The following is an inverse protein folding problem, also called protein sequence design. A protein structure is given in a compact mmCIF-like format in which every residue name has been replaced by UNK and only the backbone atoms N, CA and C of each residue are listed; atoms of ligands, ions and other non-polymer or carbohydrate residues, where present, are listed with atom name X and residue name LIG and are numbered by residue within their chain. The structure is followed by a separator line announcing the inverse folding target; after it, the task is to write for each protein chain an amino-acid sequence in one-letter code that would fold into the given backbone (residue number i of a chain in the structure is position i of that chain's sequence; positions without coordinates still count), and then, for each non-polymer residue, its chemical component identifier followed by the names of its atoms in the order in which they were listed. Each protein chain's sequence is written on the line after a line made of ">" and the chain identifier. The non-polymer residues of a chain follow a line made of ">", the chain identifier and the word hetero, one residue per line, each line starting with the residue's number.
data_IF_321682528108
#
_entry.id   IF_321682528108
#
_cell.length_a   1.000
_cell.length_b   1.000
_cell.length_c   1.000
_cell.angle_alpha   90.00
_cell.angle_beta   90.00
_cell.angle_gamma   90.00
#
_symmetry.space_group_name_H-M   'P 1'
#
loop_
_entity.id
_entity.type
_entity.pdbx_description
1 polymer ?
#
# COMPACT_ATOMS: atom_id res chain seq x y z
N UNK A 1 -9.26 -23.71 -7.85
CA UNK A 1 -9.52 -23.03 -8.61
C UNK A 1 -8.34 -23.58 -9.54
N UNK A 2 -9.11 -24.06 -10.97
CA UNK A 2 -7.90 -24.69 -12.17
C UNK A 2 -7.49 -23.03 -12.75
N UNK A 3 -6.71 -22.86 -12.38
CA UNK A 3 -6.56 -21.19 -13.34
C UNK A 3 -6.17 -21.38 -14.99
N UNK A 4 -6.92 -21.35 -15.46
CA UNK A 4 -7.30 -20.92 -16.82
C UNK A 4 -5.79 -20.71 -17.50
N UNK A 5 -4.86 -21.52 -18.29
CA UNK A 5 -3.74 -21.31 -18.69
C UNK A 5 -4.00 -19.54 -19.45
N UNK A 6 -2.95 -18.97 -19.70
CA UNK A 6 -2.52 -17.78 -20.17
C UNK A 6 -2.47 -18.21 -21.55
N UNK A 7 -3.61 -17.71 -22.87
CA UNK A 7 -3.47 -17.95 -23.90
C UNK A 7 -3.34 -16.26 -24.60
N UNK A 8 -2.91 -16.26 -25.45
CA UNK A 8 -2.59 -14.98 -26.54
C UNK A 8 -3.87 -14.71 -27.12
N UNK A 9 -4.96 -14.00 -26.42
CA UNK A 9 -5.59 -13.24 -27.25
C UNK A 9 -6.03 -13.83 -28.82
N UNK A 10 -7.55 -13.73 -29.31
CA UNK A 10 -7.43 -14.12 -30.83
C UNK A 10 -7.08 -12.28 -31.65
N UNK A 11 -7.45 -11.35 -30.46
CA UNK A 11 -7.09 -10.04 -31.18
C UNK A 11 -5.65 -9.55 -31.32
N UNK A 12 -4.65 -9.85 -30.01
CA UNK A 12 -3.47 -10.34 -29.98
C UNK A 12 -2.83 -11.20 -31.27
N UNK A 13 -3.24 -12.03 -31.88
CA UNK A 13 -2.85 -12.87 -33.05
C UNK A 13 -3.36 -12.44 -33.99
N UNK A 14 -4.08 -11.58 -34.22
CA UNK A 14 -4.72 -10.80 -35.83
C UNK A 14 -4.08 -9.56 -35.90
N UNK A 15 -3.31 -9.10 -34.70
CA UNK A 15 -1.99 -7.53 -35.38
C UNK A 15 -0.94 -8.59 -35.43
N UNK A 16 -0.30 -9.54 -35.51
CA UNK A 16 1.29 -10.36 -35.76
C UNK A 16 0.82 -10.62 -37.25
N UNK A 17 2.35 -10.52 -38.19
CA UNK A 17 2.31 -10.46 -39.09
C UNK A 17 1.53 -11.82 -39.52
N UNK A 18 1.37 -12.43 -41.01
CA UNK A 18 1.02 -13.57 -41.53
C UNK A 18 1.60 -14.79 -40.88
N UNK A 19 3.03 -14.92 -41.67
CA UNK A 19 4.05 -15.60 -40.87
C UNK A 19 4.45 -16.09 -39.66
N UNK A 20 3.86 -15.31 -38.69
CA UNK A 20 4.12 -15.09 -37.54
C UNK A 20 3.02 -15.67 -36.75
N UNK A 21 1.93 -15.49 -37.30
CA UNK A 21 0.58 -16.01 -36.73
C UNK A 21 0.74 -17.34 -37.19
N UNK A 22 0.82 -17.62 -38.07
CA UNK A 22 1.16 -19.26 -38.58
C UNK A 22 1.76 -20.07 -38.14
N UNK A 23 3.44 -19.70 -37.44
CA UNK A 23 4.61 -20.14 -37.26
C UNK A 23 3.74 -20.45 -35.43
N UNK A 24 2.68 -19.38 -34.60
CA UNK A 24 2.59 -19.58 -33.28
C UNK A 24 1.60 -20.80 -33.16
N UNK A 25 0.62 -20.77 -34.25
CA UNK A 25 -0.87 -21.57 -34.36
C UNK A 25 -0.22 -22.71 -34.91
N UNK A 26 0.73 -23.02 -35.51
CA UNK A 26 1.28 -24.43 -36.31
C UNK A 26 1.90 -25.56 -35.54
N UNK A 27 2.60 -24.64 -34.23
CA UNK A 27 3.58 -25.57 -33.37
C UNK A 27 2.79 -25.43 -32.13
N UNK A 28 2.03 -24.60 -31.94
CA UNK A 28 0.87 -24.39 -30.76
C UNK A 28 1.60 -23.67 -29.26
N UNK A 29 2.46 -23.18 -29.99
CA UNK A 29 2.41 -22.10 -28.85
C UNK A 29 1.95 -21.32 -27.93
N UNK A 30 0.74 -20.85 -28.87
CA UNK A 30 -0.77 -20.41 -28.02
C UNK A 30 -1.38 -20.79 -26.58
N UNK A 31 -1.23 -22.27 -27.00
CA UNK A 31 -1.47 -23.32 -25.66
C UNK A 31 -1.09 -23.47 -24.81
N UNK A 32 0.58 -23.11 -24.28
CA UNK A 32 1.54 -23.49 -23.35
C UNK A 32 2.12 -22.05 -22.41
N UNK A 33 1.28 -20.86 -22.59
CA UNK A 33 1.76 -19.74 -21.64
C UNK A 33 1.89 -20.20 -20.08
N UNK A 34 2.71 -20.18 -19.54
CA UNK A 34 2.79 -20.37 -17.13
C UNK A 34 3.24 -20.84 -16.79
N UNK A 35 4.11 -21.91 -17.31
CA UNK A 35 4.99 -22.79 -16.52
C UNK A 35 6.32 -22.81 -17.11
N UNK A 36 7.51 -22.58 -16.27
CA UNK A 36 9.12 -22.59 -16.94
C UNK A 36 8.82 -23.94 -16.90
N UNK A 37 8.53 -25.19 -16.57
CA UNK A 37 8.86 -26.66 -16.44
C UNK A 37 8.64 -26.80 -17.57
N UNK A 38 7.25 -26.22 -18.40
CA UNK A 38 6.66 -27.06 -19.33
C UNK A 38 7.21 -26.49 -20.46
N UNK A 39 8.36 -25.74 -20.59
CA UNK A 39 8.93 -25.08 -21.75
C UNK A 39 9.93 -25.44 -22.38
N UNK A 40 10.85 -26.28 -20.96
CA UNK A 40 11.67 -27.05 -21.33
C UNK A 40 11.38 -28.33 -22.42
N UNK A 41 10.30 -29.01 -21.80
CA UNK A 41 9.48 -30.42 -21.73
C UNK A 41 9.05 -30.18 -23.91
N UNK A 42 8.14 -28.96 -24.12
CA UNK A 42 7.57 -28.94 -25.21
C UNK A 42 8.81 -28.48 -26.43
N UNK A 43 9.81 -27.79 -25.81
CA UNK A 43 10.68 -27.38 -26.97
C UNK A 43 11.83 -28.55 -27.46
N UNK A 44 12.14 -29.70 -27.01
CA UNK A 44 12.76 -30.64 -26.68
C UNK A 44 11.53 -31.60 -27.57
N UNK A 45 10.57 -31.32 -28.06
CA UNK A 45 9.21 -32.53 -28.25
C UNK A 45 9.00 -32.53 -29.58
N UNK A 46 8.90 -30.63 -30.42
CA UNK A 46 8.22 -30.78 -31.15
C UNK A 46 9.08 -29.81 -32.50
N UNK A 47 10.37 -29.22 -32.13
CA UNK A 47 11.61 -27.95 -32.86
C UNK A 47 12.68 -28.35 -33.00
N UNK A 48 13.25 -30.01 -32.70
CA UNK A 48 14.89 -30.70 -32.61
C UNK A 48 14.47 -31.51 -33.39
N UNK A 49 13.29 -32.16 -34.46
CA UNK A 49 13.50 -32.90 -35.70
C UNK A 49 12.38 -32.42 -36.92
N UNK A 50 12.76 -32.03 -37.79
CA UNK A 50 12.21 -31.47 -38.83
C UNK A 50 12.45 -32.38 -40.02
N UNK A 51 12.11 -33.06 -41.14
CA UNK A 51 12.23 -33.68 -42.11
C UNK A 51 13.81 -33.66 -42.57
N UNK A 52 14.28 -32.52 -42.59
CA UNK A 52 15.53 -32.09 -43.74
C UNK A 52 16.28 -31.51 -42.28
N UNK A 53 16.13 -31.10 -41.22
CA UNK A 53 17.18 -29.93 -40.30
C UNK A 53 16.87 -30.19 -39.06
N UNK A 54 18.01 -30.93 -38.22
CA UNK A 54 18.74 -31.24 -37.09
C UNK A 54 19.05 -29.86 -36.44
N UNK A 55 18.10 -29.60 -35.51
CA UNK A 55 18.67 -28.85 -34.44
C UNK A 55 20.32 -28.99 -33.66
N UNK A 56 21.39 -28.87 -34.07
CA UNK A 56 22.66 -29.08 -33.02
C UNK A 56 22.88 -28.50 -31.51
N UNK A 57 22.45 -27.36 -31.56
CA UNK A 57 22.35 -26.17 -30.56
C UNK A 57 20.92 -25.34 -30.42
N UNK A 58 20.42 -25.57 -29.75
CA UNK A 58 19.07 -24.39 -29.05
C UNK A 58 19.88 -23.09 -28.25
N UNK A 59 19.68 -22.10 -28.53
CA UNK A 59 20.54 -21.41 -27.35
C UNK A 59 19.09 -20.01 -26.90
N UNK A 60 18.26 -20.61 -25.84
CA UNK A 60 17.46 -19.48 -25.14
C UNK A 60 18.03 -18.30 -24.70
N UNK A 61 17.77 -17.45 -25.06
CA UNK A 61 18.23 -15.73 -23.90
C UNK A 61 16.75 -15.63 -23.75
N UNK A 62 16.71 -15.92 -22.12
CA UNK A 62 15.65 -15.16 -21.30
C UNK A 62 16.14 -14.08 -20.59
N UNK A 63 14.93 -13.09 -21.13
CA UNK A 63 16.21 -11.26 -20.83
C UNK A 63 14.91 -10.86 -19.57
N UNK A 64 15.00 -11.16 -18.32
CA UNK A 64 14.40 -10.97 -16.92
C UNK A 64 14.22 -9.05 -17.37
N UNK A 65 13.26 -8.85 -17.79
CA UNK A 65 13.02 -6.95 -17.99
C UNK A 65 12.93 -6.71 -16.71
N UNK A 66 13.91 -6.05 -15.86
CA UNK A 66 13.33 -5.43 -14.36
C UNK A 66 13.12 -4.15 -14.62
N UNK A 67 11.44 -4.19 -14.72
CA UNK A 67 11.00 -2.54 -14.75
C UNK A 67 11.16 -2.18 -13.26
N UNK A 68 12.34 -1.16 -13.10
CA UNK A 68 11.99 -0.85 -11.42
C UNK A 68 11.66 0.39 -11.55
N UNK A 69 10.53 0.85 -11.35
CA UNK A 69 9.36 1.56 -11.02
C UNK A 69 9.84 2.69 -9.78
N UNK A 70 10.20 3.93 -9.88
CA UNK A 70 10.45 4.46 -8.88
C UNK A 70 8.51 5.50 -9.37
N UNK A 71 7.84 5.55 -8.30
CA UNK A 71 6.74 6.09 -7.92
C UNK A 71 7.51 7.36 -6.95
N UNK A 72 7.03 8.58 -7.53
CA UNK A 72 7.11 9.91 -7.02
C UNK A 72 6.17 9.81 -5.91
N UNK A 73 6.16 10.34 -4.91
CA UNK A 73 4.95 10.31 -3.58
C UNK A 73 3.92 11.60 -4.41
N UNK A 74 4.32 12.34 -5.43
CA UNK A 74 2.81 13.15 -5.46
C UNK A 74 2.91 14.63 -4.64
N UNK A 75 2.32 15.67 -5.18
CA UNK A 75 2.55 16.98 -4.34
C UNK A 75 1.78 16.70 -2.52
N UNK A 76 0.61 16.26 -2.50
CA UNK A 76 -0.03 16.38 -1.06
C UNK A 76 1.25 15.44 -0.63
N UNK A 77 1.25 14.06 -0.63
CA UNK A 77 2.29 13.13 -0.05
C UNK A 77 3.73 13.50 0.30
N UNK A 78 4.35 14.33 -0.88
CA UNK A 78 5.45 14.87 -0.63
C UNK A 78 5.41 15.47 0.86
N UNK A 79 4.54 17.03 0.63
CA UNK A 79 4.53 18.00 1.18
C UNK A 79 4.33 17.02 2.91
N UNK A 80 3.25 16.05 2.88
CA UNK A 80 2.90 15.03 4.13
C UNK A 80 4.44 15.05 4.86
N UNK A 81 4.77 14.11 3.85
CA UNK A 81 6.33 13.60 4.27
C UNK A 81 7.35 14.96 4.91
N UNK A 82 7.49 15.86 3.71
CA UNK A 82 8.56 16.52 4.32
C UNK A 82 7.97 17.64 5.62
N UNK A 83 6.65 17.89 6.23
CA UNK A 83 5.85 18.01 7.51
C UNK A 83 6.43 16.97 8.46
N UNK A 84 6.31 15.68 8.06
CA UNK A 84 6.68 14.52 9.09
C UNK A 84 8.34 15.09 9.57
N UNK A 85 8.79 15.08 8.74
CA UNK A 85 10.40 15.64 8.99
C UNK A 85 10.75 16.63 9.90
N UNK A 86 9.62 17.18 9.45
CA UNK A 86 10.13 18.94 10.26
C UNK A 86 9.09 18.44 11.76
N UNK A 87 8.50 17.51 12.05
CA UNK A 87 7.80 17.57 13.33
C UNK A 87 6.53 17.97 13.47
N UNK A 88 5.93 18.10 12.26
CA UNK A 88 4.38 18.28 11.90
C UNK A 88 3.52 17.51 10.95
N UNK A 89 2.17 17.38 11.79
CA UNK A 89 1.27 16.96 10.97
C UNK A 89 0.56 17.54 10.19
N UNK A 90 0.56 17.42 8.96
CA UNK A 90 0.01 18.25 7.85
C UNK A 90 -1.25 17.81 6.98
N UNK A 91 -1.72 18.61 7.19
CA UNK A 91 -3.56 17.86 6.01
C UNK A 91 -3.77 19.36 5.31
N UNK A 92 -5.16 18.79 4.49
CA UNK A 92 -5.69 19.59 3.79
C UNK A 92 -7.04 19.99 4.13
N UNK A 93 -7.70 20.99 4.11
CA UNK A 93 -9.15 21.42 4.36
C UNK A 93 -9.94 22.18 3.54
N UNK A 94 -10.78 20.97 3.04
CA UNK A 94 -11.63 21.62 1.92
C UNK A 94 -12.65 22.83 2.22
N UNK A 95 -12.46 24.23 1.55
CA UNK A 95 -13.38 25.25 1.78
C UNK A 95 -14.68 25.42 1.88
N UNK A 96 -15.19 24.17 1.16
CA UNK A 96 -16.80 24.27 0.87
C UNK A 96 -17.74 23.35 2.22
N UNK A 97 -17.05 22.24 2.50
CA UNK A 97 -17.49 21.10 3.15
C UNK A 97 -16.75 21.29 4.91
N UNK A 98 -15.90 21.94 4.62
CA UNK A 98 -15.39 22.41 5.91
C UNK A 98 -14.29 20.93 6.40
N UNK A 99 -14.08 20.02 5.58
CA UNK A 99 -13.58 18.66 6.55
C UNK A 99 -12.31 18.59 6.06
N UNK A 100 -11.03 18.23 7.02
CA UNK A 100 -9.74 18.05 6.91
C UNK A 100 -9.38 16.56 6.64
N UNK A 101 -8.37 16.64 5.78
CA UNK A 101 -8.18 15.27 5.87
C UNK A 101 -6.36 15.08 6.05
N UNK A 102 -6.30 14.17 6.71
CA UNK A 102 -4.95 13.64 7.10
C UNK A 102 -4.73 12.42 7.01
N UNK A 103 -4.25 11.43 5.47
CA UNK A 103 -3.43 12.03 5.27
C UNK A 103 -3.43 13.10 4.22
N UNK A 104 -3.13 14.07 3.52
CA UNK A 104 -3.35 15.01 3.02
C UNK A 104 -4.17 14.78 1.10
N UNK A 105 -5.09 15.48 0.89
CA UNK A 105 -5.66 15.02 -0.37
C UNK A 105 -6.06 15.90 -1.20
N UNK A 106 -5.38 16.24 -2.35
CA UNK A 106 -5.71 17.52 -3.54
C UNK A 106 -7.17 17.73 -4.00
N UNK A 107 -8.18 16.99 -3.56
CA UNK A 107 -9.18 16.37 -3.93
C UNK A 107 -10.35 15.88 -3.30
N UNK A 108 -11.43 16.41 -2.69
CA UNK A 108 -12.51 16.43 -2.03
C UNK A 108 -13.29 15.40 -2.70
N UNK A 109 -13.68 13.85 -2.12
CA UNK A 109 -14.47 13.67 -2.67
C UNK A 109 -15.93 13.49 -1.97
N UNK A 110 -16.72 14.62 -1.50
CA UNK A 110 -17.67 14.61 -1.18
C UNK A 110 -18.20 15.72 -1.67
N UNK A 111 -17.42 16.72 -2.09
CA UNK A 111 -18.10 18.10 -2.93
C UNK A 111 -17.63 18.43 -4.43
N UNK A 112 -16.58 16.89 -5.00
CA UNK A 112 -16.29 16.70 -6.05
C UNK A 112 -15.17 18.36 -6.44
N UNK A 113 -14.14 18.49 -5.87
CA UNK A 113 -13.36 20.01 -5.83
C UNK A 113 -12.48 19.80 -5.78
N UNK A 114 -11.30 20.72 -6.49
CA UNK A 114 -9.87 21.27 -5.47
C UNK A 114 -9.70 21.20 -4.21
N UNK A 115 -8.45 20.94 -4.11
CA UNK A 115 -8.39 21.60 -2.18
C UNK A 115 -7.28 21.74 -1.92
N UNK A 116 -6.37 23.17 -1.44
CA UNK A 116 -5.30 24.07 -2.10
C UNK A 116 -5.30 24.66 -0.43
N UNK A 117 -6.11 24.67 0.53
CA UNK A 117 -5.94 25.07 1.96
C UNK A 117 -5.38 23.95 2.62
N UNK A 118 -3.99 24.30 3.00
CA UNK A 118 -3.08 23.08 4.26
C UNK A 118 -3.17 23.81 5.94
N UNK A 119 -3.52 22.72 6.57
CA UNK A 119 -3.54 22.80 7.93
C UNK A 119 -3.02 22.23 8.26
N UNK A 120 -2.00 22.90 9.43
CA UNK A 120 -1.37 21.87 10.48
C UNK A 120 -1.91 21.74 11.59
N UNK A 121 -1.92 20.36 12.68
CA UNK A 121 -2.83 19.50 13.13
C UNK A 121 -2.08 19.36 14.00
N UNK A 122 -2.15 19.35 15.62
CA UNK A 122 -1.54 18.71 16.88
C UNK A 122 -1.11 17.56 16.43
N UNK A 123 -2.03 16.58 15.76
CA UNK A 123 -1.85 15.21 16.31
C UNK A 123 -2.69 14.54 17.46
N UNK A 124 -3.18 15.44 18.39
CA UNK A 124 -3.83 14.87 19.46
C UNK A 124 -5.26 14.07 19.09
N UNK A 125 -5.81 13.60 19.95
CA UNK A 125 -6.85 12.62 19.73
C UNK A 125 -7.40 11.65 20.32
N UNK A 126 -7.80 10.87 20.24
CA UNK A 126 -8.96 9.66 20.81
C UNK A 126 -8.29 8.26 19.84
N UNK A 127 -8.15 7.28 20.82
CA UNK A 127 -7.85 6.27 20.05
C UNK A 127 -9.35 5.79 20.06
N UNK A 128 -9.93 5.34 18.43
CA UNK A 128 -11.52 4.91 17.82
C UNK A 128 -10.76 3.46 17.87
N UNK A 129 -10.26 2.30 17.73
CA UNK A 129 -9.68 0.81 17.88
C UNK A 129 -8.44 0.68 18.46
N UNK A 130 -8.41 -0.55 18.45
CA UNK A 130 -6.75 -0.95 18.68
C UNK A 130 -6.77 -2.30 18.62
N UNK A 131 -5.13 -2.88 18.40
CA UNK A 131 -5.07 -4.45 18.77
C UNK A 131 -4.03 -4.41 19.27
N UNK A 132 -3.79 -5.76 20.35
CA UNK A 132 -2.61 -6.30 20.92
C UNK A 132 -1.85 -7.26 20.09
N UNK A 133 -0.39 -7.08 19.71
CA UNK A 133 -0.33 -8.13 19.01
C UNK A 133 0.80 -8.78 19.51
N UNK A 134 0.95 -9.80 20.05
CA UNK A 134 1.66 -10.50 20.95
C UNK A 134 2.60 -11.45 20.04
N UNK A 135 2.45 -11.50 18.48
CA UNK A 135 3.55 -11.83 17.41
C UNK A 135 4.45 -11.15 16.78
N UNK A 136 5.29 -11.33 16.93
CA UNK A 136 6.67 -10.59 16.98
C UNK A 136 6.76 -10.78 15.24
N UNK A 137 8.43 -10.00 14.40
CA UNK A 137 8.28 -9.89 13.22
C UNK A 137 8.91 -11.15 12.93
N UNK A 138 9.48 -12.26 13.59
CA UNK A 138 10.06 -12.98 13.13
C UNK A 138 8.90 -14.49 13.50
N UNK A 139 8.70 -15.21 12.49
CA UNK A 139 7.65 -16.81 12.64
C UNK A 139 7.82 -17.07 13.67
N UNK A 140 7.10 -17.26 14.50
CA UNK A 140 6.93 -18.64 15.80
C UNK A 140 7.37 -17.42 17.05
N UNK A 141 8.21 -16.43 17.00
CA UNK A 141 8.36 -15.49 18.30
C UNK A 141 7.06 -14.98 18.50
N UNK A 142 6.97 -15.52 20.12
CA UNK A 142 5.86 -14.39 21.19
C UNK A 142 6.35 -13.47 21.66
N UNK A 143 6.07 -12.41 21.81
CA UNK A 143 6.53 -11.41 22.77
C UNK A 143 5.62 -11.34 24.18
N UNK A 144 6.63 -10.83 25.17
CA UNK A 144 6.06 -11.40 26.08
C UNK A 144 5.57 -9.82 26.53
N UNK A 145 5.38 -8.57 26.09
CA UNK A 145 4.65 -7.56 25.76
C UNK A 145 4.08 -7.26 24.69
N UNK A 146 2.81 -7.41 24.35
CA UNK A 146 2.23 -6.94 22.71
C UNK A 146 2.39 -5.59 22.35
N UNK A 147 2.74 -5.64 21.15
CA UNK A 147 2.52 -4.12 20.55
C UNK A 147 1.34 -4.18 20.18
N UNK A 148 1.15 -2.60 21.00
CA UNK A 148 -0.16 -2.09 20.83
C UNK A 148 0.00 -1.25 19.48
N UNK A 149 -1.28 -1.53 18.07
CA UNK A 149 -1.35 -0.81 17.02
C UNK A 149 -3.07 -0.13 17.17
N UNK A 150 -3.10 1.20 17.31
CA UNK A 150 -4.31 1.60 17.10
C UNK A 150 -4.65 2.53 15.78
N UNK A 151 -5.70 2.88 15.54
CA UNK A 151 -6.97 3.88 14.94
C UNK A 151 -6.71 4.71 15.54
N UNK A 152 -5.90 6.25 15.66
CA UNK A 152 -6.18 7.53 16.48
C UNK A 152 -6.89 8.55 15.53
N UNK A 153 -8.03 8.86 15.75
CA UNK A 153 -8.92 9.85 14.95
C UNK A 153 -8.25 11.33 15.87
N UNK A 154 -8.16 12.70 14.96
CA UNK A 154 -7.27 13.43 15.83
C UNK A 154 -8.83 14.25 15.82
N UNK A 155 -8.73 15.13 16.70
CA UNK A 155 -9.35 16.16 17.45
C UNK A 155 -10.13 17.41 16.29
N UNK A 156 -11.46 17.45 16.64
CA UNK A 156 -12.09 19.14 15.46
C UNK A 156 -11.60 17.97 13.95
N UNK A 157 -11.99 16.94 13.78
CA UNK A 157 -11.50 16.19 12.08
C UNK A 157 -12.74 15.58 11.95
N UNK A 158 -13.50 14.81 12.93
CA UNK A 158 -15.18 14.06 13.06
C UNK A 158 -15.88 15.00 12.21
N UNK A 159 -16.45 14.00 10.88
CA UNK A 159 -17.80 15.47 10.43
C UNK A 159 -18.45 13.98 9.96
N UNK A 160 -20.23 14.19 9.77
CA UNK A 160 -21.29 13.06 9.16
C UNK A 160 -21.13 13.36 7.66
N UNK A 161 -20.80 11.90 7.36
CA UNK A 161 -20.88 11.85 5.80
C UNK A 161 -22.37 12.68 5.16
N UNK A 162 -22.01 13.42 4.30
CA UNK A 162 -23.08 13.56 3.53
C UNK A 162 -24.45 12.52 3.03
N UNK A 163 -23.59 11.42 2.45
CA UNK A 163 -23.96 10.36 2.27
C UNK A 163 -24.47 9.35 3.06
N UNK A 164 -24.47 9.18 4.48
CA UNK A 164 -25.27 8.83 5.57
C UNK A 164 -25.57 9.16 6.84
N UNK A 165 -26.35 9.16 7.56
CA UNK A 165 -25.99 9.68 8.52
C UNK A 165 -25.70 8.87 9.65
N UNK A 166 -25.30 7.84 9.16
CA UNK A 166 -24.90 6.88 10.77
C UNK A 166 -23.53 6.52 10.94
N UNK A 167 -22.68 6.82 9.23
CA UNK A 167 -21.55 6.90 8.78
C UNK A 167 -21.00 8.55 9.46
N UNK A 168 -19.92 8.15 10.66
CA UNK A 168 -18.80 9.58 11.24
C UNK A 168 -17.41 8.85 10.04
N UNK A 169 -16.84 10.57 9.76
CA UNK A 169 -15.70 10.03 8.89
C UNK A 169 -14.60 11.44 9.96
N UNK A 170 -13.38 10.76 10.66
CA UNK A 170 -12.64 11.27 10.64
C UNK A 170 -11.49 11.26 10.43
N UNK A 171 -10.18 12.21 10.35
CA UNK A 171 -9.00 12.32 10.25
C UNK A 171 -8.12 11.52 11.23
N UNK A 172 -7.14 10.83 10.56
CA UNK A 172 -6.24 9.98 11.40
C UNK A 172 -5.47 9.26 11.50
N UNK A 173 -4.31 8.58 11.93
CA UNK A 173 -3.35 7.66 11.66
C UNK A 173 -3.86 6.45 11.98
N UNK A 174 -3.12 5.03 11.33
CA UNK A 174 -3.14 3.78 12.47
C UNK A 174 -1.60 4.12 12.60
N UNK A 175 -1.33 3.66 14.38
CA UNK A 175 0.38 4.13 14.25
C UNK A 175 0.47 3.22 16.13
N UNK A 176 1.54 2.87 16.03
CA UNK A 176 1.72 2.60 17.83
C UNK A 176 1.79 3.27 18.92
N UNK A 177 0.56 2.63 19.97
CA UNK A 177 0.95 3.32 21.38
C UNK A 177 1.55 2.54 21.93
N UNK A 178 2.53 3.76 22.74
CA UNK A 178 3.09 2.72 24.00
C UNK A 178 3.50 4.91 25.33
N UNK A 179 3.78 3.93 26.54
CA UNK A 179 3.61 4.47 27.33
C UNK A 179 1.99 4.62 28.43
N UNK A 180 1.67 3.07 28.09
CA UNK A 180 0.16 2.63 28.32
C UNK A 180 0.50 0.87 28.58
N UNK A 181 0.32 0.31 29.72
CA UNK A 181 0.01 -1.07 30.02
C UNK A 181 -1.17 -1.51 28.80
N UNK A 182 -0.95 -2.96 28.30
CA UNK A 182 -2.05 -3.19 27.41
C UNK A 182 -3.03 -3.56 28.27
N UNK A 183 -3.62 -3.63 29.48
CA UNK A 183 -4.76 -3.67 30.22
C UNK A 183 -5.46 -2.48 30.61
N UNK A 184 -4.79 -1.06 29.98
CA UNK A 184 -5.15 0.04 30.24
C UNK A 184 -5.73 0.86 29.49
N UNK A 185 -5.19 0.20 28.20
CA UNK A 185 -5.56 0.92 26.94
C UNK A 185 -7.15 0.83 26.56
N UNK A 186 -7.63 1.66 26.11
CA UNK A 186 -9.25 1.70 25.83
C UNK A 186 -9.50 2.27 24.63
N UNK A 187 -10.52 2.21 24.08
CA UNK A 187 -11.25 3.02 22.99
C UNK A 187 -11.64 4.06 23.67
N UNK A 188 -11.39 5.68 22.75
CA UNK A 188 -12.10 7.05 23.75
C UNK A 188 -10.08 7.75 24.69
N UNK A 189 -9.96 6.77 24.63
CA UNK A 189 -8.46 6.80 25.62
C UNK A 189 -7.64 8.28 24.76
N UNK A 190 -7.53 8.86 24.96
CA UNK A 190 -6.83 10.68 24.94
C UNK A 190 -5.12 10.10 24.63
N UNK A 191 -4.79 10.70 23.10
CA UNK A 191 -3.18 10.48 23.05
C UNK A 191 -2.91 11.71 22.24
N UNK A 192 -1.47 11.87 22.74
CA UNK A 192 -0.63 12.77 21.66
C UNK A 192 0.77 12.07 21.16
N UNK A 193 1.47 12.87 19.75
CA UNK A 193 2.26 12.45 19.20
C UNK A 193 3.77 12.42 20.14
N UNK A 194 4.20 11.60 20.21
CA UNK A 194 6.00 11.98 20.55
C UNK A 194 6.66 11.07 18.98
N UNK A 195 7.29 12.58 19.03
CA UNK A 195 8.46 12.66 17.80
C UNK A 195 9.86 11.83 18.17
N UNK A 196 10.08 11.13 17.00
CA UNK A 196 11.34 11.22 17.27
C UNK A 196 12.59 12.68 17.27
N UNK A 197 13.79 12.47 17.86
CA UNK A 197 14.54 13.55 17.91
C UNK A 197 14.82 14.46 16.30
N UNK A 198 15.53 15.83 16.82
CA UNK A 198 15.61 15.99 15.46
C UNK A 198 16.87 16.09 15.00
N UNK A 199 16.45 15.67 13.33
CA UNK A 199 18.05 15.28 12.89
C UNK A 199 17.95 13.14 12.63
N UNK A 200 16.86 13.08 13.30
CA UNK A 200 16.75 11.18 13.12
C UNK A 200 15.71 11.40 12.14
N UNK A 201 14.40 11.76 12.06
CA UNK A 201 13.66 12.18 10.66
C UNK A 201 13.68 12.13 9.45
N UNK A 202 13.46 11.31 8.79
CA UNK A 202 13.34 11.07 7.58
C UNK A 202 12.70 11.99 6.11
N UNK A 203 11.52 12.16 7.26
CA UNK A 203 10.23 12.24 5.96
C UNK A 203 9.30 10.53 5.55
N UNK A 204 8.95 10.26 7.29
CA UNK A 204 8.31 9.00 7.41
C UNK A 204 7.08 8.66 8.58
N UNK A 205 6.08 7.85 8.19
CA UNK A 205 5.27 8.31 9.17
C UNK A 205 6.14 7.14 10.39
N UNK A 206 6.88 6.73 10.40
CA UNK A 206 7.60 6.51 12.01
C UNK A 206 8.79 7.44 12.33
N UNK A 207 8.63 8.90 11.96
CA UNK A 207 9.00 10.50 12.04
C UNK A 207 8.56 10.50 13.60
N UNK A 208 7.20 9.87 13.77
CA UNK A 208 6.07 9.82 15.01
C UNK A 208 6.92 8.46 15.52
N UNK A 209 7.31 8.28 16.38
CA UNK A 209 7.68 6.86 17.23
C UNK A 209 6.89 6.08 17.96
N UNK A 210 6.15 7.27 18.36
CA UNK A 210 4.58 6.77 18.89
C UNK A 210 3.71 7.41 19.11
N UNK A 211 2.40 7.10 19.82
CA UNK A 211 1.10 7.87 20.58
C UNK A 211 1.32 7.62 21.44
N UNK A 212 1.64 8.59 23.14
CA UNK A 212 1.32 8.35 24.32
C UNK A 212 -0.15 9.26 25.18
N UNK A 213 -0.37 8.37 26.19
CA UNK A 213 -1.67 9.51 26.96
C UNK A 213 -1.19 10.43 26.99
N UNK A 214 -2.23 11.85 27.04
CA UNK A 214 -1.93 12.90 27.41
C UNK A 214 -1.99 13.24 28.78
N UNK A 215 -2.90 12.18 29.71
CA UNK A 215 -3.38 12.39 31.39
C UNK A 215 -2.40 11.30 31.36
N UNK A 216 -1.73 11.29 32.83
CA UNK A 216 -1.46 10.36 33.67
C UNK A 216 -2.58 10.23 35.10
N UNK A 217 -4.20 9.73 34.33
CA UNK A 217 -5.08 9.20 34.95
C UNK A 217 -5.69 8.13 34.58
N UNK A 218 -6.30 7.03 35.08
CA UNK A 218 -6.33 6.65 36.44
C UNK A 218 -6.21 5.45 36.62
N UNK A 219 -5.53 4.93 37.59
CA UNK A 219 -6.04 3.33 38.35
C UNK A 219 -4.72 2.76 39.30
#
# INVERSE_FOLDING_TARGET
>A
MRVKPARYSERYLAQQPEDVRRAIIGLELDKEFGRVEGWASSLNRKYTDTDEWRAENLILTYWRIACRYSHAAGKAATRFLDGLRDGKILGTKCGRCQRVMIPPRLFCEWCFRDVDEWVEHSGEGAISTYSLSYIGTDPGVRLEKPIIVAVIWFDNTSKKSPSSQTVLHAAGLLHIVDGVKPENVSIGMRVRPVWRRDGERTGSILDIAYFTPVDGGVG
#
